data_IF_139595323422
#
_entry.id   IF_139595323422
#
_cell.length_a   1.000
_cell.length_b   1.000
_cell.length_c   1.000
_cell.angle_alpha   90.00
_cell.angle_beta   90.00
_cell.angle_gamma   90.00
#
_symmetry.space_group_name_H-M   'P 1'
#
loop_
_entity.id
_entity.type
_entity.pdbx_description
1 polymer ?
#
# COMPACT_ATOMS: atom_id res chain seq x y z
N UNK A 1 -0.75 -5.47 -10.44
CA UNK A 1 -0.20 -3.48 -10.75
C UNK A 1 -0.99 -4.15 -12.70
N UNK A 2 -0.13 -4.48 -13.32
CA UNK A 2 -0.39 -4.13 -14.55
C UNK A 2 -1.03 -4.85 -15.36
N UNK A 3 -1.65 -5.78 -14.88
CA UNK A 3 -2.58 -6.46 -15.39
C UNK A 3 -4.17 -6.20 -14.89
N UNK A 4 -3.97 -5.56 -14.29
CA UNK A 4 -5.66 -4.83 -13.84
C UNK A 4 -5.79 -3.23 -14.73
N UNK A 5 -4.57 -2.66 -15.44
CA UNK A 5 -4.15 -1.63 -16.18
C UNK A 5 -4.85 -2.19 -17.21
N UNK A 6 -4.74 -3.41 -17.88
CA UNK A 6 -4.48 -3.66 -18.98
C UNK A 6 -5.76 -4.13 -19.25
N UNK A 7 -6.52 -4.47 -18.21
CA UNK A 7 -8.72 -4.55 -18.50
C UNK A 7 -8.99 -3.29 -18.64
N UNK A 8 -8.29 -2.23 -18.76
CA UNK A 8 -8.95 -1.19 -18.63
C UNK A 8 -9.10 -0.06 -17.53
N UNK A 9 -8.55 -0.88 -15.98
CA UNK A 9 -9.04 -0.14 -14.94
C UNK A 9 -8.11 0.90 -14.70
N UNK A 10 -8.29 2.01 -13.78
CA UNK A 10 -7.68 2.90 -13.49
C UNK A 10 -7.10 2.32 -12.04
N UNK A 11 -5.74 2.19 -11.75
CA UNK A 11 -5.17 1.81 -10.70
C UNK A 11 -4.32 2.95 -10.37
N UNK A 12 -4.57 2.69 -8.85
CA UNK A 12 -3.16 3.74 -8.21
C UNK A 12 -2.59 2.69 -7.15
N UNK A 13 -1.35 3.10 -6.80
CA UNK A 13 -0.67 2.33 -5.80
C UNK A 13 -0.41 2.95 -4.69
N UNK A 14 -0.01 1.95 -3.48
CA UNK A 14 1.13 2.44 -2.60
C UNK A 14 1.56 0.95 -2.35
N UNK A 15 2.68 1.67 -1.44
CA UNK A 15 3.32 0.84 -0.45
C UNK A 15 3.56 0.95 0.91
N UNK A 16 3.59 -0.11 1.71
CA UNK A 16 3.46 -0.09 3.27
C UNK A 16 5.27 0.09 3.29
N UNK A 17 5.48 0.97 4.41
CA UNK A 17 6.38 1.50 4.42
C UNK A 17 7.72 2.48 4.05
N UNK A 18 8.64 3.10 4.48
CA UNK A 18 9.42 3.97 3.59
C UNK A 18 10.32 3.08 2.84
N UNK A 19 9.54 3.16 1.32
CA UNK A 19 10.22 2.43 0.11
C UNK A 19 9.77 3.61 -1.04
N UNK A 20 11.12 3.80 -1.75
CA UNK A 20 11.41 4.95 -2.73
C UNK A 20 11.20 4.09 -4.13
N UNK A 21 11.99 2.64 -4.05
CA UNK A 21 12.24 1.91 -5.13
C UNK A 21 10.62 1.15 -5.73
N UNK A 22 10.03 0.47 -4.74
CA UNK A 22 9.13 -0.13 -5.26
C UNK A 22 7.72 0.60 -5.92
N UNK A 23 7.99 2.14 -5.02
CA UNK A 23 6.51 3.22 -5.80
C UNK A 23 7.12 3.71 -6.99
N UNK A 24 8.36 3.57 -7.62
CA UNK A 24 9.16 3.90 -8.83
C UNK A 24 8.24 2.63 -9.74
N UNK A 25 8.42 1.79 -9.54
CA UNK A 25 7.64 0.74 -10.45
C UNK A 25 6.58 0.49 -10.15
N UNK A 26 5.90 0.65 -9.44
CA UNK A 26 4.66 0.83 -9.21
C UNK A 26 4.22 2.35 -9.97
N UNK A 27 4.91 3.39 -10.25
CA UNK A 27 4.50 4.59 -11.50
C UNK A 27 4.61 3.75 -12.65
N UNK A 28 5.60 3.24 -13.13
CA UNK A 28 5.71 2.72 -14.51
C UNK A 28 4.82 1.44 -14.79
N UNK A 29 4.08 1.00 -13.65
CA UNK A 29 3.03 -0.10 -13.95
C UNK A 29 1.64 0.73 -14.14
N UNK A 30 1.43 1.55 -13.40
CA UNK A 30 0.62 2.27 -13.24
C UNK A 30 0.01 3.66 -14.37
N UNK A 31 1.33 4.12 -14.56
CA UNK A 31 1.01 5.44 -15.21
C UNK A 31 0.82 6.44 -13.91
N UNK A 32 1.14 6.53 -12.89
CA UNK A 32 0.40 7.37 -11.61
C UNK A 32 1.76 7.36 -10.75
N UNK A 33 1.66 8.53 -9.64
CA UNK A 33 2.38 8.39 -8.85
C UNK A 33 2.46 7.32 -7.75
N UNK A 34 3.37 6.58 -7.55
CA UNK A 34 3.33 5.60 -6.43
C UNK A 34 3.21 6.08 -5.02
N UNK A 35 2.78 5.91 -3.79
CA UNK A 35 3.30 6.62 -2.77
C UNK A 35 3.44 5.30 -1.75
N UNK A 36 4.36 5.81 -0.70
CA UNK A 36 4.61 4.69 0.68
C UNK A 36 3.46 5.23 2.17
N UNK A 37 3.14 4.32 2.45
CA UNK A 37 2.20 3.88 3.53
C UNK A 37 3.34 3.76 4.72
N UNK A 38 3.36 4.96 5.60
CA UNK A 38 4.37 4.90 6.82
C UNK A 38 4.14 5.01 7.81
N UNK A 39 3.57 3.95 9.00
CA UNK A 39 2.79 4.79 10.31
C UNK A 39 3.65 5.28 10.63
N UNK A 40 4.68 4.36 11.11
CA UNK A 40 6.18 5.04 11.91
C UNK A 40 6.56 6.72 11.99
N UNK A 41 6.38 7.04 10.64
CA UNK A 41 7.21 8.27 10.60
C UNK A 41 6.07 9.32 10.68
N UNK A 42 4.86 8.56 9.87
CA UNK A 42 3.36 9.78 9.49
C UNK A 42 2.13 9.64 9.89
N UNK A 43 2.57 8.32 11.02
CA UNK A 43 0.83 8.43 11.72
C UNK A 43 -0.26 7.67 11.22
N UNK A 44 -1.07 7.20 11.82
CA UNK A 44 -2.14 6.69 11.46
C UNK A 44 -2.95 7.47 10.63
N UNK A 45 -3.46 8.89 11.13
CA UNK A 45 -4.34 9.56 10.21
C UNK A 45 -3.79 10.43 8.90
N UNK A 46 -2.24 10.35 8.99
CA UNK A 46 -1.92 11.00 7.72
C UNK A 46 -1.74 9.62 6.47
N UNK A 47 -1.82 8.48 6.85
CA UNK A 47 -1.42 7.06 6.04
C UNK A 47 -3.03 6.93 5.55
N UNK A 48 -4.28 6.88 6.65
CA UNK A 48 -5.53 7.16 5.64
C UNK A 48 -5.78 8.20 4.43
N UNK A 49 -5.78 9.47 4.89
CA UNK A 49 -5.39 10.16 4.21
C UNK A 49 -5.18 10.19 3.15
N UNK A 50 -3.08 9.50 2.95
CA UNK A 50 -2.84 9.63 2.04
C UNK A 50 -3.19 8.29 0.95
N UNK A 51 -4.00 7.61 1.58
CA UNK A 51 -4.87 5.92 0.87
C UNK A 51 -5.46 6.52 0.78
N UNK A 52 -6.42 7.47 0.82
CA UNK A 52 -7.79 7.70 -0.15
C UNK A 52 -7.45 8.97 -1.03
N UNK A 53 -6.54 9.81 -0.81
CA UNK A 53 -6.17 10.87 -2.08
C UNK A 53 -5.27 9.78 -2.94
N UNK A 54 -4.74 8.95 -2.97
CA UNK A 54 -4.12 7.69 -3.91
C UNK A 54 -5.38 7.23 -4.24
N UNK A 55 -6.74 6.62 -3.80
CA UNK A 55 -7.53 6.20 -4.82
C UNK A 55 -8.16 7.22 -5.24
N UNK A 56 -8.18 8.28 -5.22
CA UNK A 56 -9.05 9.51 -5.96
C UNK A 56 -8.81 9.55 -7.75
N UNK A 57 -10.48 9.33 -7.85
CA UNK A 57 -10.43 8.85 -9.70
C UNK A 57 -9.88 7.82 -9.93
N UNK A 58 -9.32 6.90 -8.94
CA UNK A 58 -9.10 5.39 -9.42
C UNK A 58 -9.73 4.58 -9.16
N UNK A 59 -10.40 3.50 -9.93
CA UNK A 59 -11.40 2.29 -9.63
C UNK A 59 -10.77 1.46 -8.69
N UNK A 60 -9.61 1.24 -8.40
CA UNK A 60 -9.13 0.38 -7.28
C UNK A 60 -7.13 1.04 -7.10
N UNK A 61 -7.27 0.72 -5.64
CA UNK A 61 -5.84 1.20 -4.60
C UNK A 61 -5.33 -0.03 -4.53
N UNK A 62 -4.58 -0.47 -4.90
CA UNK A 62 -3.37 -1.75 -4.57
C UNK A 62 -2.50 -1.65 -3.55
N UNK A 63 -2.11 -1.83 -2.71
CA UNK A 63 -1.42 -1.60 -1.57
C UNK A 63 0.00 -2.77 -1.51
N UNK A 64 0.91 -2.67 -1.57
CA UNK A 64 1.85 -3.99 -2.21
C UNK A 64 2.40 -3.80 -0.57
N UNK A 65 2.16 -4.89 0.13
CA UNK A 65 3.10 -4.96 1.45
C UNK A 65 4.23 -5.42 1.60
N UNK A 66 5.23 -5.05 2.77
CA UNK A 66 6.48 -5.41 2.88
C UNK A 66 6.84 -6.90 3.84
N UNK A 67 7.25 -7.67 3.32
CA UNK A 67 8.34 -8.69 4.15
C UNK A 67 7.01 -10.29 4.35
N UNK A 68 7.01 -10.48 5.48
CA UNK A 68 6.08 -10.89 5.85
C UNK A 68 4.69 -10.29 6.70
N UNK A 69 3.33 -10.93 5.97
CA UNK A 69 1.65 -9.96 6.43
C UNK A 69 1.99 -9.63 8.28
N UNK A 70 2.74 -10.24 9.03
CA UNK A 70 2.73 -9.43 10.75
C UNK A 70 4.24 -8.73 11.13
N UNK A 71 5.15 -9.10 10.29
CA UNK A 71 6.37 -8.20 10.05
C UNK A 71 6.17 -6.55 10.64
N UNK A 72 7.06 -6.23 11.48
CA UNK A 72 7.04 -4.60 11.96
C UNK A 72 5.81 -4.56 12.38
N UNK A 73 5.64 -5.57 13.32
CA UNK A 73 4.38 -5.36 14.25
C UNK A 73 5.67 -4.79 15.34
N UNK A 74 5.06 -3.42 15.89
CA UNK A 74 6.41 -2.89 16.91
C UNK A 74 6.10 -2.87 18.12
N UNK A 75 7.55 -2.18 18.87
CA UNK A 75 7.46 -1.85 20.24
C UNK A 75 7.06 -0.44 20.58
N UNK A 76 6.52 -0.73 21.83
CA UNK A 76 6.37 0.63 21.85
C UNK A 76 4.96 1.29 21.65
N UNK A 77 3.79 -0.06 21.28
CA UNK A 77 2.33 0.29 20.50
C UNK A 77 1.97 0.92 19.32
N UNK A 78 3.44 1.01 18.54
CA UNK A 78 3.17 1.04 17.00
C UNK A 78 3.33 -0.03 16.64
N UNK A 79 2.55 -0.55 15.82
CA UNK A 79 2.15 -1.64 15.02
C UNK A 79 1.97 -0.71 13.13
N UNK A 80 3.38 -1.09 12.42
CA UNK A 80 3.70 -0.59 11.14
C UNK A 80 3.62 -1.70 10.16
N UNK A 81 3.12 -2.74 11.06
CA UNK A 81 3.24 -4.40 9.80
C UNK A 81 1.67 -4.13 8.93
N UNK A 82 2.05 -4.81 8.05
CA UNK A 82 1.46 -5.18 6.46
C UNK A 82 -0.15 -5.75 6.89
N UNK A 83 -0.15 -5.81 7.71
CA UNK A 83 -1.48 -6.22 8.63
C UNK A 83 -2.31 -5.30 9.10
N UNK A 84 -1.57 -4.68 9.59
CA UNK A 84 -2.06 -3.57 10.92
C UNK A 84 -2.90 -1.89 9.66
N UNK A 85 -1.66 -2.19 8.43
CA UNK A 85 -2.05 -1.16 7.32
C UNK A 85 -3.57 -1.71 6.68
N UNK A 86 -3.64 -3.39 6.60
CA UNK A 86 -4.53 -3.58 6.35
C UNK A 86 -5.99 -3.05 7.04
N UNK A 87 -5.94 -3.39 7.96
CA UNK A 87 -6.94 -3.38 8.54
C UNK A 87 -7.22 -1.56 9.38
N UNK A 88 -6.38 -0.69 9.31
CA UNK A 88 -6.45 0.65 9.03
C UNK A 88 -7.58 1.49 8.23
N UNK A 89 -7.13 0.46 6.67
CA UNK A 89 -7.25 1.10 5.59
C UNK A 89 -9.08 0.27 5.08
N UNK A 90 -9.10 -0.83 5.91
CA UNK A 90 -10.54 -2.06 5.96
C UNK A 90 -9.98 -2.19 4.48
N UNK A 91 -9.24 -2.75 4.15
CA UNK A 91 -8.81 -3.37 3.20
C UNK A 91 -8.98 -5.19 2.94
N UNK A 92 -9.50 -5.44 2.63
CA UNK A 92 -9.15 -6.81 2.22
C UNK A 92 -7.67 -7.37 1.76
N UNK A 93 -6.97 -8.42 2.14
CA UNK A 93 -5.70 -8.63 1.90
C UNK A 93 -5.86 -10.02 1.23
N UNK A 94 -4.45 -9.87 -0.17
CA UNK A 94 -4.40 -10.84 -1.05
C UNK A 94 -3.14 -11.39 -0.67
N UNK A 95 -2.94 -12.49 0.54
CA UNK A 95 -1.90 -13.47 0.38
C UNK A 95 -0.54 -14.12 -0.78
N UNK A 96 0.14 -13.81 -0.68
CA UNK A 96 0.98 -14.08 -2.11
C UNK A 96 2.08 -15.21 -1.35
N UNK A 97 1.73 -16.83 -1.74
CA UNK A 97 2.87 -17.71 -0.79
C UNK A 97 3.52 -18.72 -2.18
N UNK A 98 4.86 -18.56 -1.58
CA UNK A 98 5.74 -19.04 -2.10
C UNK A 98 5.46 -20.86 -2.06
N UNK A 99 4.95 -21.59 -2.86
CA UNK A 99 4.73 -23.15 -3.07
C UNK A 99 5.85 -23.86 -3.39
#
# INVERSE_FOLDING_TARGET
>A
MAALVATGLRVASAKVGPDFIDPSYHALATGRPGRSLDVFLSGEDVVRRQAARSARDADVLVVEGVMGLFDGAGEAGVDGSTAAVSRLLDAPVVLVVDA
#
